data_IF_740113539055
#
_entry.id   IF_740113539055
#
_cell.length_a   1.000
_cell.length_b   1.000
_cell.length_c   1.000
_cell.angle_alpha   90.00
_cell.angle_beta   90.00
_cell.angle_gamma   90.00
#
_symmetry.space_group_name_H-M   'P 1'
#
loop_
_entity.id
_entity.type
_entity.pdbx_description
1 polymer ?
#
# COMPACT_ATOMS: atom_id res chain seq x y z
N UNK A 1 -54.41 17.85 21.13
CA UNK A 1 -53.62 19.16 21.07
C UNK A 1 -52.26 18.90 21.61
N UNK A 2 -51.09 18.93 21.11
CA UNK A 2 -49.19 18.39 21.93
C UNK A 2 -48.99 17.43 21.14
N UNK A 3 -48.42 17.19 19.34
CA UNK A 3 -47.15 16.60 19.18
C UNK A 3 -46.38 17.12 19.69
N UNK A 4 -45.39 16.73 20.17
CA UNK A 4 -43.94 17.14 20.39
C UNK A 4 -43.50 16.44 19.44
N UNK A 5 -42.83 17.19 18.23
CA UNK A 5 -41.59 16.78 17.34
C UNK A 5 -40.16 16.38 17.98
N UNK A 6 -39.65 15.62 17.63
CA UNK A 6 -38.58 15.06 18.01
C UNK A 6 -37.86 15.34 17.01
N UNK A 7 -36.87 16.51 16.63
CA UNK A 7 -35.93 16.58 15.41
C UNK A 7 -34.81 15.73 15.97
N UNK A 8 -34.93 14.79 14.85
CA UNK A 8 -33.86 13.59 14.43
C UNK A 8 -32.39 14.33 14.08
N UNK A 9 -31.73 14.79 15.02
CA UNK A 9 -30.66 15.14 14.76
C UNK A 9 -29.46 14.08 14.07
N UNK A 10 -29.18 13.75 12.89
CA UNK A 10 -29.01 12.72 12.18
C UNK A 10 -27.28 13.95 12.35
N UNK A 11 -26.31 13.37 13.31
CA UNK A 11 -24.70 13.97 13.14
C UNK A 11 -24.07 12.31 12.78
N UNK A 12 -23.91 12.93 11.43
CA UNK A 12 -23.47 12.56 10.58
C UNK A 12 -21.56 12.73 11.03
N UNK A 13 -21.03 11.98 12.14
CA UNK A 13 -20.19 11.50 12.49
C UNK A 13 -19.67 10.25 11.59
N UNK A 14 -18.92 10.96 10.19
CA UNK A 14 -17.80 10.21 9.51
C UNK A 14 -16.90 9.87 10.16
N UNK A 15 -17.14 9.10 11.02
CA UNK A 15 -15.65 8.25 11.70
C UNK A 15 -15.30 7.37 10.60
N UNK A 16 -14.43 7.70 9.51
CA UNK A 16 -13.43 6.92 8.99
C UNK A 16 -13.21 5.40 9.63
N UNK A 17 -14.21 5.05 10.12
CA UNK A 17 -13.90 3.43 10.36
C UNK A 17 -13.64 2.63 8.73
N UNK A 18 -12.74 2.47 8.34
CA UNK A 18 -12.73 1.59 7.49
C UNK A 18 -13.57 0.45 7.38
N UNK A 19 -14.96 -0.01 7.10
CA UNK A 19 -15.54 -0.66 7.25
C UNK A 19 -14.61 -2.48 6.53
N UNK A 20 -13.63 -2.61 6.99
CA UNK A 20 -13.00 -3.77 6.83
C UNK A 20 -13.51 -5.30 6.42
N UNK A 21 -14.05 -5.70 5.30
CA UNK A 21 -15.09 -6.48 5.27
C UNK A 21 -14.21 -7.94 5.34
N UNK A 22 -14.76 -8.94 6.72
CA UNK A 22 -14.33 -9.79 6.90
C UNK A 22 -14.48 -11.08 5.79
N UNK A 23 -13.34 -11.85 5.96
CA UNK A 23 -13.29 -13.02 5.26
C UNK A 23 -13.70 -14.05 5.98
N UNK A 24 -14.56 -15.26 5.20
CA UNK A 24 -15.37 -16.49 5.90
C UNK A 24 -14.28 -16.95 6.47
N UNK A 25 -14.80 -17.47 8.10
CA UNK A 25 -14.19 -18.18 9.03
C UNK A 25 -14.34 -19.58 8.56
N UNK A 26 -13.29 -20.39 7.96
CA UNK A 26 -13.04 -21.66 7.59
C UNK A 26 -13.70 -22.49 8.97
N UNK A 27 -13.97 -23.82 8.57
CA UNK A 27 -13.93 -24.85 9.37
C UNK A 27 -12.15 -25.38 9.58
N UNK A 28 -12.35 -26.45 10.71
CA UNK A 28 -10.97 -26.73 11.18
C UNK A 28 -10.73 -28.35 10.58
N UNK A 29 -9.98 -28.83 10.02
CA UNK A 29 -9.49 -30.17 10.00
C UNK A 29 -7.89 -30.46 10.40
N UNK A 30 -7.88 -31.78 11.05
CA UNK A 30 -6.78 -32.13 11.43
C UNK A 30 -6.13 -33.39 10.62
N UNK A 31 -5.07 -33.40 10.09
CA UNK A 31 -4.70 -34.66 9.31
C UNK A 31 -2.71 -34.77 9.62
N UNK A 32 -2.25 -36.14 10.04
CA UNK A 32 -1.01 -36.19 9.86
C UNK A 32 -0.58 -35.31 11.15
N UNK A 33 -0.93 -35.39 12.12
CA UNK A 33 -0.74 -34.56 13.86
C UNK A 33 -1.21 -33.15 13.26
N UNK A 34 -1.51 -32.25 12.40
CA UNK A 34 -1.84 -31.05 12.21
C UNK A 34 -2.87 -30.78 12.26
N UNK A 35 -3.02 -29.09 12.56
CA UNK A 35 -4.58 -28.72 12.64
C UNK A 35 -4.67 -27.57 11.55
N UNK A 36 -5.43 -27.33 10.98
CA UNK A 36 -5.50 -26.41 9.69
C UNK A 36 -6.77 -25.90 9.58
N UNK A 37 -6.67 -24.89 9.19
CA UNK A 37 -8.14 -23.85 8.74
C UNK A 37 -8.87 -24.25 7.27
N UNK A 38 -9.97 -25.34 7.70
CA UNK A 38 -10.46 -25.98 6.08
C UNK A 38 -11.10 -24.59 5.60
N UNK A 39 -10.62 -24.44 4.65
CA UNK A 39 -11.23 -22.84 3.46
C UNK A 39 -12.80 -23.25 2.71
N UNK A 40 -13.72 -24.19 3.73
CA UNK A 40 -14.92 -24.31 3.15
C UNK A 40 -15.76 -24.27 4.25
N UNK A 41 -16.88 -24.76 4.24
CA UNK A 41 -17.63 -25.57 5.57
C UNK A 41 -18.27 -26.32 4.30
N UNK A 42 -18.44 -27.39 4.89
CA UNK A 42 -18.68 -28.66 4.25
C UNK A 42 -20.24 -28.81 4.72
N UNK A 43 -20.58 -28.92 5.73
CA UNK A 43 -22.39 -28.60 6.37
C UNK A 43 -23.07 -28.41 5.34
N UNK A 44 -22.68 -26.83 5.02
CA UNK A 44 -23.23 -25.94 4.53
C UNK A 44 -22.97 -26.48 2.54
N UNK A 45 -22.85 -27.11 2.02
CA UNK A 45 -22.61 -27.36 1.05
C UNK A 45 -23.47 -28.65 0.77
N UNK A 46 -24.41 -29.43 1.67
CA UNK A 46 -25.88 -29.56 1.26
C UNK A 46 -26.86 -29.09 1.81
N UNK A 47 -27.63 -28.70 0.90
CA UNK A 47 -28.65 -27.61 2.00
C UNK A 47 -29.57 -28.39 2.99
N UNK A 48 -29.69 -29.81 2.91
CA UNK A 48 -31.37 -30.31 3.37
C UNK A 48 -30.20 -30.57 4.85
N UNK A 49 -28.71 -31.30 5.16
CA UNK A 49 -27.86 -31.29 6.07
C UNK A 49 -27.78 -30.12 6.68
N UNK A 50 -27.25 -28.87 6.21
CA UNK A 50 -27.51 -27.59 6.47
C UNK A 50 -28.59 -27.11 7.48
N UNK A 51 -29.76 -27.45 7.30
CA UNK A 51 -31.33 -27.22 7.36
C UNK A 51 -31.27 -27.54 8.59
N UNK A 52 -31.00 -29.14 8.78
CA UNK A 52 -31.23 -29.91 9.81
C UNK A 52 -30.50 -30.05 10.77
N UNK A 53 -29.17 -28.86 10.82
CA UNK A 53 -28.20 -28.87 11.73
C UNK A 53 -28.33 -26.91 12.35
N UNK A 54 -29.06 -26.40 11.52
CA UNK A 54 -29.98 -25.04 11.61
C UNK A 54 -30.52 -25.29 12.95
N UNK A 55 -31.84 -25.90 12.51
CA UNK A 55 -33.09 -26.43 13.41
C UNK A 55 -32.46 -27.36 14.50
N UNK A 56 -31.14 -27.76 14.60
CA UNK A 56 -30.66 -28.65 16.10
C UNK A 56 -30.24 -27.66 16.80
N UNK A 57 -29.12 -26.82 16.60
CA UNK A 57 -28.48 -25.81 17.33
C UNK A 57 -29.66 -24.85 17.79
N UNK A 58 -28.72 -24.01 19.33
CA UNK A 58 -29.70 -23.37 19.57
C UNK A 58 -30.16 -21.87 19.26
N UNK A 59 -31.30 -21.19 18.72
CA UNK A 59 -31.84 -20.10 18.56
C UNK A 59 -30.66 -18.87 18.72
N UNK A 60 -30.03 -18.72 20.06
CA UNK A 60 -29.16 -17.79 20.57
C UNK A 60 -27.52 -17.72 20.22
N UNK A 61 -27.54 -18.55 18.85
CA UNK A 61 -26.06 -18.69 18.73
C UNK A 61 -25.81 -17.29 18.32
N UNK A 62 -24.55 -16.96 18.10
CA UNK A 62 -23.84 -15.77 18.13
C UNK A 62 -23.49 -15.86 16.38
N UNK A 63 -23.91 -14.76 15.69
CA UNK A 63 -23.50 -14.79 14.35
C UNK A 63 -22.48 -13.27 14.20
N UNK A 64 -21.74 -13.53 13.23
CA UNK A 64 -20.87 -12.57 12.53
C UNK A 64 -20.58 -12.22 11.05
N UNK A 65 -20.08 -11.21 10.95
CA UNK A 65 -19.77 -10.74 9.63
C UNK A 65 -18.72 -12.13 8.72
N UNK A 66 -17.90 -12.80 9.72
CA UNK A 66 -16.79 -13.77 9.28
C UNK A 66 -17.59 -14.99 9.76
N UNK A 67 -18.59 -15.45 10.06
CA UNK A 67 -19.11 -16.44 10.12
C UNK A 67 -20.70 -16.38 10.92
N UNK A 68 -21.57 -16.43 9.63
CA UNK A 68 -22.75 -16.46 9.35
C UNK A 68 -23.61 -16.84 9.97
N UNK A 69 -23.13 -18.80 10.19
CA UNK A 69 -24.21 -19.43 10.67
C UNK A 69 -23.42 -19.44 12.15
N UNK A 70 -22.87 -19.03 12.69
CA UNK A 70 -22.42 -19.14 14.28
C UNK A 70 -21.82 -20.49 14.83
N UNK A 71 -21.15 -21.58 13.79
CA UNK A 71 -20.40 -22.67 14.23
C UNK A 71 -19.33 -22.72 13.24
N UNK A 72 -18.44 -23.82 14.04
CA UNK A 72 -17.44 -24.39 13.57
C UNK A 72 -17.43 -25.76 13.63
N UNK A 73 -17.12 -26.40 12.63
CA UNK A 73 -16.91 -28.07 12.38
C UNK A 73 -15.23 -28.01 12.70
N UNK A 74 -15.24 -28.98 13.36
CA UNK A 74 -14.14 -30.22 13.37
C UNK A 74 -13.78 -31.26 12.93
N UNK A 75 -13.08 -31.38 11.64
CA UNK A 75 -12.81 -32.37 11.07
C UNK A 75 -11.52 -33.43 10.75
N UNK A 76 -11.64 -34.87 10.77
CA UNK A 76 -10.52 -35.76 10.96
C UNK A 76 -10.81 -35.92 10.05
N UNK A 77 -9.26 -36.24 8.86
CA UNK A 77 -9.33 -37.73 8.26
C UNK A 77 -9.04 -38.88 8.75
N UNK A 78 -9.86 -39.60 8.88
CA UNK A 78 -9.60 -41.27 9.13
C UNK A 78 -10.03 -42.18 8.20
N UNK A 79 -8.74 -43.32 8.16
CA UNK A 79 -9.00 -44.26 7.26
C UNK A 79 -9.77 -43.44 5.50
N UNK A 80 -8.72 -42.51 5.49
CA UNK A 80 -9.06 -42.00 4.04
C UNK A 80 -10.96 -41.31 4.20
N UNK A 81 -11.19 -41.18 5.18
CA UNK A 81 -12.64 -40.41 5.07
C UNK A 81 -12.41 -38.83 6.15
N UNK A 82 -12.85 -37.96 5.20
CA UNK A 82 -13.59 -36.49 6.03
C UNK A 82 -14.37 -36.93 7.05
N UNK A 83 -14.04 -37.13 8.60
CA UNK A 83 -14.90 -37.45 9.14
C UNK A 83 -15.30 -36.27 10.44
N UNK A 84 -16.83 -35.91 10.56
CA UNK A 84 -16.78 -34.50 11.59
C UNK A 84 -17.25 -35.41 13.30
N UNK A 85 -15.51 -34.36 14.07
CA UNK A 85 -15.55 -35.09 14.96
C UNK A 85 -16.23 -33.88 16.09
N UNK A 86 -16.38 -32.66 16.16
CA UNK A 86 -17.66 -32.26 16.95
C UNK A 86 -18.18 -30.67 16.21
N UNK A 87 -18.62 -30.04 16.65
CA UNK A 87 -19.38 -28.76 16.08
C UNK A 87 -18.95 -27.51 17.19
N UNK A 88 -18.23 -26.59 17.17
CA UNK A 88 -18.33 -25.73 18.51
C UNK A 88 -19.28 -24.70 17.74
N UNK A 89 -20.27 -24.26 18.67
CA UNK A 89 -21.60 -22.94 18.55
C UNK A 89 -21.40 -21.98 19.77
N UNK A 90 -20.91 -21.27 19.53
CA UNK A 90 -21.01 -19.89 20.28
C UNK A 90 -22.52 -19.10 20.07
N UNK A 91 -22.78 -19.44 22.03
CA UNK A 91 -23.80 -18.73 22.50
C UNK A 91 -24.04 -18.13 23.05
N UNK A 92 -24.87 -16.46 23.07
CA UNK A 92 -25.03 -15.10 23.75
C UNK A 92 -25.94 -15.59 25.04
N UNK A 93 -25.59 -15.31 26.22
CA UNK A 93 -26.75 -15.52 27.49
C UNK A 93 -27.14 -13.85 27.63
N UNK A 94 -28.32 -13.19 26.91
CA UNK A 94 -28.69 -12.06 27.41
C UNK A 94 -28.44 -12.37 28.76
N UNK A 95 -29.30 -12.72 29.68
CA UNK A 95 -29.06 -12.64 31.11
C UNK A 95 -27.93 -12.14 32.04
N UNK A 96 -26.34 -13.23 31.74
CA UNK A 96 -25.03 -13.27 32.34
C UNK A 96 -24.37 -11.98 31.51
N UNK A 97 -24.63 -11.41 29.91
CA UNK A 97 -24.59 -10.64 29.17
C UNK A 97 -23.13 -11.34 28.72
N UNK A 98 -23.10 -12.27 28.38
CA UNK A 98 -21.46 -13.01 27.89
C UNK A 98 -21.70 -13.89 26.81
N UNK A 99 -20.74 -14.20 26.13
CA UNK A 99 -20.89 -15.53 25.40
C UNK A 99 -20.14 -16.47 26.49
N UNK A 100 -20.80 -18.04 25.56
CA UNK A 100 -20.24 -19.21 25.95
C UNK A 100 -20.01 -19.90 24.66
N UNK A 101 -19.38 -20.95 24.37
CA UNK A 101 -19.30 -22.38 23.44
C UNK A 101 -19.71 -23.26 23.98
N UNK A 102 -20.67 -23.88 23.16
CA UNK A 102 -21.41 -25.08 23.34
C UNK A 102 -20.48 -26.22 22.30
N UNK A 103 -20.13 -27.30 22.84
CA UNK A 103 -19.76 -28.12 21.83
C UNK A 103 -20.61 -29.30 22.09
N UNK A 104 -20.69 -30.37 20.38
CA UNK A 104 -21.51 -31.52 20.48
C UNK A 104 -20.35 -31.76 19.68
N UNK A 105 -19.92 -33.43 20.58
CA UNK A 105 -19.25 -34.11 19.96
C UNK A 105 -20.29 -34.88 18.35
N UNK A 106 -19.37 -35.95 17.68
CA UNK A 106 -20.07 -36.54 17.05
C UNK A 106 -21.62 -37.12 16.99
N UNK A 107 -21.56 -38.30 18.58
CA UNK A 107 -22.15 -38.98 18.86
C UNK A 107 -23.45 -38.31 19.02
N UNK A 108 -22.83 -36.93 19.75
CA UNK A 108 -24.49 -36.47 20.31
C UNK A 108 -25.22 -35.27 18.64
N UNK A 109 -24.24 -35.71 17.63
CA UNK A 109 -25.27 -35.22 16.34
C UNK A 109 -25.84 -36.24 15.47
N UNK A 110 -26.50 -37.20 16.00
CA UNK A 110 -27.01 -38.32 15.25
C UNK A 110 -28.26 -37.85 14.39
N UNK A 111 -29.22 -36.91 14.72
CA UNK A 111 -30.76 -36.48 14.51
C UNK A 111 -29.81 -35.76 13.27
N UNK A 112 -29.25 -34.46 13.64
CA UNK A 112 -29.23 -33.54 12.15
C UNK A 112 -28.18 -34.40 11.03
N UNK A 113 -27.75 -35.47 11.48
CA UNK A 113 -26.59 -36.24 10.68
C UNK A 113 -27.23 -37.52 10.54
N UNK A 114 -28.44 -37.74 10.33
CA UNK A 114 -28.99 -39.34 10.01
C UNK A 114 -28.65 -40.25 8.94
N UNK A 115 -28.64 -39.50 7.82
CA UNK A 115 -28.31 -39.99 6.11
C UNK A 115 -26.86 -40.33 6.42
N UNK A 116 -25.89 -40.09 7.15
CA UNK A 116 -24.33 -40.32 6.72
C UNK A 116 -24.20 -40.88 8.43
N UNK A 117 -24.68 -40.63 9.47
CA UNK A 117 -24.27 -41.45 10.63
C UNK A 117 -23.94 -42.95 10.38
N UNK A 118 -23.05 -43.07 11.46
CA UNK A 118 -22.42 -44.79 10.99
C UNK A 118 -22.75 -45.20 12.89
N UNK A 119 -23.13 -46.46 12.31
CA UNK A 119 -23.37 -47.35 13.97
C UNK A 119 -21.97 -47.30 14.65
N UNK A 120 -20.87 -47.13 14.19
CA UNK A 120 -19.56 -46.60 15.43
C UNK A 120 -19.37 -45.75 16.09
N UNK A 121 -20.51 -44.38 15.38
CA UNK A 121 -20.88 -42.99 16.26
C UNK A 121 -20.11 -42.34 15.12
N UNK A 122 -19.35 -42.88 13.97
CA UNK A 122 -18.68 -41.70 13.12
C UNK A 122 -19.75 -41.04 12.13
N UNK A 123 -19.65 -39.54 11.77
CA UNK A 123 -20.38 -39.06 10.72
C UNK A 123 -19.26 -38.68 9.60
N UNK A 124 -19.50 -39.59 8.25
CA UNK A 124 -18.77 -39.63 7.50
C UNK A 124 -18.88 -38.31 6.12
N UNK A 125 -18.47 -37.32 5.70
CA UNK A 125 -18.37 -36.38 4.52
C UNK A 125 -19.03 -36.88 3.49
N UNK A 126 -19.89 -38.21 3.48
CA UNK A 126 -19.80 -38.41 1.98
C UNK A 126 -21.00 -38.04 0.65
N UNK A 127 -21.38 -37.09 1.24
CA UNK A 127 -21.84 -36.01 0.19
C UNK A 127 -20.68 -34.97 -0.54
N UNK A 128 -19.62 -34.76 0.01
CA UNK A 128 -18.55 -33.96 -0.37
C UNK A 128 -17.46 -34.94 -1.65
N UNK A 129 -17.86 -33.55 -2.91
CA UNK A 129 -16.92 -33.95 -3.88
C UNK A 129 -16.41 -32.56 -4.55
N UNK A 130 -15.19 -32.70 -5.20
CA UNK A 130 -14.49 -31.30 -5.42
C UNK A 130 -12.71 -31.81 -5.00
N UNK A 131 -12.62 -30.36 -4.97
CA UNK A 131 -11.12 -29.82 -4.80
C UNK A 131 -11.25 -28.81 -3.36
N UNK A 132 -10.90 -29.14 -2.10
CA UNK A 132 -10.69 -28.07 -1.43
C UNK A 132 -9.30 -27.56 -0.22
N UNK A 133 -9.44 -26.65 -0.01
CA UNK A 133 -8.18 -26.28 0.35
C UNK A 133 -7.86 -25.96 2.18
N UNK A 134 -7.12 -26.31 2.86
CA UNK A 134 -6.65 -26.29 3.94
C UNK A 134 -5.30 -25.04 3.98
N UNK A 135 -5.54 -24.30 5.00
CA UNK A 135 -4.04 -23.42 4.90
C UNK A 135 -3.55 -23.42 6.95
N UNK A 136 -2.47 -22.79 6.98
CA UNK A 136 -1.97 -23.06 7.95
C UNK A 136 -0.45 -21.84 8.02
N UNK A 137 -0.70 -21.03 9.48
CA UNK A 137 0.91 -19.95 8.86
C UNK A 137 0.13 -18.49 8.58
N UNK A 138 0.86 -17.44 8.03
CA UNK A 138 0.64 -16.02 7.86
C UNK A 138 0.18 -16.03 6.88
N UNK A 139 -0.92 -15.43 6.85
CA UNK A 139 -1.57 -14.74 5.20
C UNK A 139 -0.83 -13.96 4.50
N UNK A 140 -0.94 -14.63 3.28
CA UNK A 140 0.33 -14.43 2.20
C UNK A 140 -0.73 -13.89 1.16
N UNK A 141 -1.47 -13.89 0.67
CA UNK A 141 -3.00 -13.10 -0.32
C UNK A 141 -4.37 -13.13 0.51
N UNK A 142 -4.87 -11.86 0.05
CA UNK A 142 -6.00 -11.93 0.96
C UNK A 142 -7.52 -11.40 0.05
N UNK A 143 -8.42 -11.82 0.06
CA UNK A 143 -9.90 -11.19 -0.81
C UNK A 143 -10.75 -11.49 -0.28
N UNK A 144 -12.05 -10.23 0.27
CA UNK A 144 -12.60 -10.13 0.69
C UNK A 144 -13.97 -11.28 0.92
N UNK A 145 -14.09 -11.72 -0.37
CA UNK A 145 -15.16 -12.57 -1.22
C UNK A 145 -14.84 -13.95 -0.75
N UNK A 146 -16.17 -14.74 0.57
CA UNK A 146 -15.61 -16.20 1.18
C UNK A 146 -14.59 -16.51 1.38
N UNK A 147 -13.83 -17.66 0.88
CA UNK A 147 -12.54 -18.18 1.68
C UNK A 147 -11.32 -17.66 0.38
N UNK A 148 -11.74 -16.97 -0.28
CA UNK A 148 -10.62 -16.61 -1.45
C UNK A 148 -9.74 -15.85 -0.26
N UNK A 149 -9.09 -17.03 -0.16
CA UNK A 149 -7.16 -16.36 0.38
C UNK A 149 -6.17 -16.76 0.23
N UNK A 150 -4.64 -16.99 0.48
CA UNK A 150 -3.55 -17.91 0.51
C UNK A 150 -3.17 -18.02 1.87
N UNK A 151 -2.98 -18.90 2.62
CA UNK A 151 -1.80 -18.81 3.88
C UNK A 151 -0.17 -19.62 3.41
N UNK A 152 0.47 -19.53 4.41
CA UNK A 152 1.93 -19.69 3.89
C UNK A 152 2.11 -20.99 3.68
N UNK A 153 1.32 -22.17 4.52
CA UNK A 153 0.86 -23.41 3.82
C UNK A 153 -0.10 -23.91 3.48
N UNK A 154 -0.47 -24.22 2.24
CA UNK A 154 -1.62 -24.67 1.91
C UNK A 154 -1.77 -26.22 1.74
N UNK A 155 -2.66 -27.16 1.92
CA UNK A 155 -2.94 -28.73 1.40
C UNK A 155 -4.05 -28.18 0.74
N UNK A 156 -3.98 -28.66 -0.84
CA UNK A 156 -5.30 -29.04 -1.76
C UNK A 156 -5.68 -30.40 -1.80
N UNK A 157 -6.87 -30.79 -1.27
CA UNK A 157 -7.58 -32.28 -0.88
C UNK A 157 -8.22 -32.42 -2.09
N UNK A 158 -8.31 -33.71 -2.67
CA UNK A 158 -9.12 -33.95 -3.65
C UNK A 158 -10.23 -34.90 -2.83
N UNK A 159 -11.40 -34.69 -2.99
CA UNK A 159 -12.27 -35.60 -1.93
C UNK A 159 -13.10 -36.21 -3.22
N UNK A 160 -13.50 -37.48 -2.87
CA UNK A 160 -14.80 -38.01 -3.98
C UNK A 160 -15.44 -39.05 -2.98
N UNK A 161 -16.83 -38.62 -2.93
CA UNK A 161 -17.65 -39.27 -1.57
C UNK A 161 -17.28 -39.12 -0.44
N UNK A 162 -16.76 -37.93 0.04
CA UNK A 162 -16.27 -38.09 0.85
C UNK A 162 -14.64 -38.48 1.73
N UNK A 163 -14.25 -39.40 0.48
CA UNK A 163 -12.38 -40.15 0.31
C UNK A 163 -11.93 -39.02 -0.27
N UNK A 164 -10.62 -39.03 0.89
CA UNK A 164 -9.40 -38.14 -0.03
C UNK A 164 -8.52 -38.79 -1.12
N UNK A 165 -8.71 -38.62 -2.00
CA UNK A 165 -7.88 -39.00 -3.10
C UNK A 165 -6.49 -39.07 -3.05
N UNK A 166 -6.60 -37.79 -2.95
CA UNK A 166 -4.80 -37.69 -3.00
C UNK A 166 -4.81 -35.95 -1.94
N UNK A 167 -3.67 -35.64 -1.91
CA UNK A 167 -3.34 -34.44 -1.05
C UNK A 167 -2.20 -33.89 -1.59
N UNK A 168 -1.96 -32.37 -1.96
CA UNK A 168 -0.84 -31.89 -2.12
C UNK A 168 -0.82 -30.75 -1.55
N UNK A 169 0.66 -30.34 -0.78
CA UNK A 169 1.02 -29.31 0.34
C UNK A 169 1.65 -28.46 -1.06
N UNK A 170 1.41 -27.41 -0.77
CA UNK A 170 2.23 -25.94 -0.80
C UNK A 170 3.05 -24.77 0.08
N UNK A 171 4.31 -24.45 -0.26
CA UNK A 171 4.20 -23.65 0.41
C UNK A 171 4.27 -22.10 -0.03
N UNK A 172 3.49 -21.29 0.22
CA UNK A 172 3.44 -20.07 -0.14
C UNK A 172 4.02 -18.63 0.06
N UNK A 173 4.15 -17.57 -0.74
CA UNK A 173 5.26 -16.61 0.09
C UNK A 173 5.04 -15.54 -1.02
N UNK A 174 5.39 -14.18 -0.52
CA UNK A 174 5.34 -13.13 -1.25
C UNK A 174 6.62 -12.59 -0.99
N UNK A 175 7.48 -12.09 -2.23
CA UNK A 175 8.53 -11.39 -2.46
C UNK A 175 8.00 -9.92 -2.59
N UNK A 176 8.69 -9.06 -1.65
CA UNK A 176 8.16 -7.96 -1.32
C UNK A 176 8.45 -6.75 -2.73
N UNK A 177 7.73 -5.53 -2.98
CA UNK A 177 7.72 -5.00 -3.74
C UNK A 177 6.77 -4.30 -3.98
N UNK A 178 6.96 -3.00 -5.09
CA UNK A 178 5.71 -1.96 -5.20
C UNK A 178 4.56 -2.45 -5.25
N UNK A 179 3.36 -2.21 -4.78
CA UNK A 179 2.12 -2.78 -5.31
C UNK A 179 1.63 -2.34 -6.26
N UNK A 180 0.65 -2.86 -6.94
CA UNK A 180 -0.21 -2.25 -8.01
C UNK A 180 -1.15 -1.36 -7.23
N UNK A 181 -1.65 -1.32 -6.06
CA UNK A 181 -2.71 -0.17 -5.17
C UNK A 181 -1.94 1.00 -4.96
N UNK A 182 -0.38 0.86 -4.70
CA UNK A 182 0.67 2.00 -4.35
C UNK A 182 1.10 2.59 -5.49
N UNK A 183 1.29 2.08 -6.74
CA UNK A 183 2.18 2.26 -7.41
C UNK A 183 1.94 3.91 -8.08
N UNK A 184 0.77 4.30 -7.89
CA UNK A 184 0.40 5.37 -8.75
C UNK A 184 1.44 6.38 -9.04
N UNK A 185 1.84 6.94 -7.50
CA UNK A 185 2.41 8.08 -7.17
C UNK A 185 3.95 8.03 -7.91
N UNK A 186 4.57 6.47 -7.63
CA UNK A 186 5.72 6.43 -8.48
C UNK A 186 5.92 6.32 -9.90
N UNK A 187 4.54 6.08 -10.93
CA UNK A 187 4.21 5.96 -12.07
C UNK A 187 4.31 7.38 -12.14
N UNK A 188 3.69 8.37 -11.87
CA UNK A 188 3.10 9.53 -12.36
C UNK A 188 4.51 10.49 -11.94
N UNK A 189 5.30 10.18 -10.94
CA UNK A 189 6.81 11.05 -10.32
C UNK A 189 7.65 10.29 -12.18
N UNK A 190 7.61 9.02 -11.83
CA UNK A 190 8.64 8.52 -13.43
C UNK A 190 8.23 8.83 -14.99
N UNK A 191 6.72 8.99 -15.07
CA UNK A 191 6.17 9.12 -16.64
C UNK A 191 6.77 10.77 -17.09
N UNK A 192 7.51 10.47 -18.35
CA UNK A 192 7.79 11.38 -19.09
C UNK A 192 7.23 12.36 -19.55
N UNK A 193 6.42 13.35 -18.72
CA UNK A 193 6.02 14.29 -18.99
C UNK A 193 5.76 15.11 -19.76
N UNK A 194 7.22 15.24 -20.34
CA UNK A 194 7.81 16.66 -20.88
C UNK A 194 7.61 16.06 -22.68
N UNK A 195 7.67 14.62 -22.47
CA UNK A 195 7.19 14.47 -24.50
C UNK A 195 5.83 14.47 -24.92
N UNK A 196 4.98 14.94 -23.61
CA UNK A 196 3.90 15.26 -24.14
C UNK A 196 2.59 16.30 -23.30
N UNK A 197 3.46 17.49 -23.95
CA UNK A 197 2.99 18.55 -23.50
C UNK A 197 1.43 18.68 -23.75
N UNK A 198 0.97 18.55 -24.43
CA UNK A 198 -0.78 18.36 -25.15
C UNK A 198 -1.63 18.11 -24.01
N UNK A 199 -0.92 16.91 -23.30
CA UNK A 199 -1.66 15.84 -22.34
C UNK A 199 -1.58 17.13 -20.77
N UNK A 200 -1.29 18.12 -20.73
CA UNK A 200 -0.60 19.03 -19.18
C UNK A 200 -1.96 19.21 -18.15
N UNK A 201 -2.63 18.92 -19.08
CA UNK A 201 -3.93 19.44 -18.02
C UNK A 201 -5.07 18.26 -17.89
N UNK A 202 -5.10 17.14 -18.32
CA UNK A 202 -5.42 15.96 -18.91
C UNK A 202 -5.10 15.04 -17.32
N UNK A 203 -6.19 14.31 -16.90
CA UNK A 203 -6.07 13.02 -16.38
C UNK A 203 -5.97 11.85 -17.77
N UNK A 204 -5.06 11.27 -17.34
CA UNK A 204 -4.87 9.83 -18.25
C UNK A 204 -5.24 8.46 -17.64
N UNK A 205 -6.37 7.68 -18.20
CA UNK A 205 -6.61 6.69 -17.45
C UNK A 205 -5.95 5.76 -18.23
N UNK A 206 -4.96 5.03 -18.09
CA UNK A 206 -5.05 3.57 -18.88
C UNK A 206 -5.60 2.38 -18.43
N UNK A 207 -6.14 1.22 -19.53
CA UNK A 207 -6.94 0.57 -19.18
C UNK A 207 -6.14 -0.45 -19.57
N UNK A 208 -5.59 -1.74 -18.43
CA UNK A 208 -4.11 -2.37 -18.54
C UNK A 208 -5.06 -4.05 -18.36
N UNK A 209 -4.43 -4.43 -19.39
CA UNK A 209 -5.03 -6.39 -19.78
C UNK A 209 -3.43 -6.87 -19.44
N UNK A 210 -3.83 -8.03 -19.07
CA UNK A 210 -2.37 -8.84 -19.02
C UNK A 210 -1.10 -8.42 -18.55
N UNK A 211 -1.14 -7.82 -17.16
CA UNK A 211 0.02 -7.30 -17.05
C UNK A 211 0.94 -8.40 -16.71
N UNK A 212 2.11 -8.39 -16.60
CA UNK A 212 3.31 -9.78 -16.68
C UNK A 212 4.43 -9.12 -15.80
N UNK A 213 4.62 -10.14 -15.06
CA UNK A 213 6.16 -9.80 -14.21
C UNK A 213 7.02 -11.17 -14.53
N UNK A 214 8.37 -10.89 -14.30
CA UNK A 214 9.09 -11.76 -14.46
C UNK A 214 8.81 -12.61 -12.66
N UNK A 215 9.59 -13.68 -11.94
CA UNK A 215 9.46 -14.51 -11.30
C UNK A 215 9.99 -13.53 -9.92
N UNK A 216 11.34 -12.73 -10.39
CA UNK A 216 12.27 -11.74 -9.43
C UNK A 216 11.57 -10.50 -9.56
N UNK A 217 10.60 -10.03 -10.21
CA UNK A 217 9.61 -8.80 -10.27
C UNK A 217 9.90 -8.04 -11.25
N UNK A 218 10.75 -8.05 -11.79
CA UNK A 218 10.76 -7.01 -13.44
C UNK A 218 8.93 -7.20 -13.78
N UNK A 219 9.30 -6.02 -14.63
CA UNK A 219 7.74 -5.72 -15.49
C UNK A 219 8.26 -6.42 -16.65
N UNK A 220 7.62 -7.09 -17.35
CA UNK A 220 7.67 -7.60 -18.98
C UNK A 220 6.96 -7.28 -19.81
N UNK A 221 5.57 -7.40 -19.50
CA UNK A 221 4.71 -6.75 -20.67
C UNK A 221 3.40 -6.35 -20.03
N UNK A 222 2.58 -5.63 -20.70
CA UNK A 222 1.41 -5.66 -20.73
C UNK A 222 0.28 -5.35 -21.47
N UNK A 223 -1.10 -5.00 -21.92
CA UNK A 223 -1.83 -4.76 -22.97
C UNK A 223 -2.60 -3.89 -22.64
N UNK A 224 -2.35 -2.46 -23.35
CA UNK A 224 -3.27 -1.53 -22.73
C UNK A 224 -4.39 -1.65 -24.28
N UNK A 225 -5.18 -1.80 -23.32
CA UNK A 225 -6.37 -2.16 -24.05
C UNK A 225 -7.39 -0.53 -24.69
N UNK A 226 -7.61 0.94 -23.96
CA UNK A 226 -7.58 1.95 -24.28
C UNK A 226 -6.87 3.09 -23.20
N UNK A 227 -7.19 4.46 -23.90
CA UNK A 227 -6.48 5.23 -23.19
C UNK A 227 -7.68 6.65 -22.91
N UNK A 228 -8.04 6.32 -22.02
CA UNK A 228 -9.22 7.16 -21.07
C UNK A 228 -8.70 9.09 -20.80
N UNK A 229 -8.72 10.07 -21.96
CA UNK A 229 -8.35 11.43 -21.63
C UNK A 229 -9.62 12.37 -21.24
N UNK A 230 -9.14 12.83 -20.09
CA UNK A 230 -10.43 13.61 -19.21
C UNK A 230 -9.73 14.93 -19.08
N UNK A 231 -9.90 16.21 -19.33
CA UNK A 231 -10.99 16.60 -19.26
C UNK A 231 -11.84 16.72 -20.94
N UNK A 232 -10.96 16.11 -21.56
CA UNK A 232 -11.13 16.27 -23.29
C UNK A 232 -12.01 15.43 -24.03
N UNK A 233 -12.38 14.13 -22.91
CA UNK A 233 -13.42 13.12 -23.15
C UNK A 233 -12.92 12.58 -24.29
N UNK A 234 -11.95 11.83 -24.59
CA UNK A 234 -10.96 11.13 -26.01
C UNK A 234 -10.63 10.02 -24.92
N UNK A 235 -10.59 9.14 -26.11
CA UNK A 235 -10.59 7.42 -26.13
C UNK A 235 -9.73 7.41 -27.46
N UNK A 236 -8.48 6.67 -26.56
CA UNK A 236 -7.36 5.84 -27.60
C UNK A 236 -7.29 4.40 -27.75
N UNK A 237 -8.22 3.98 -28.90
CA UNK A 237 -7.79 2.64 -28.97
C UNK A 237 -6.57 1.90 -29.65
N UNK A 238 -5.04 2.95 -29.75
CA UNK A 238 -4.14 2.28 -30.24
C UNK A 238 -3.56 1.79 -29.59
N UNK A 239 -2.70 0.88 -28.99
CA UNK A 239 -2.07 0.23 -28.22
C UNK A 239 -0.59 0.38 -28.26
N UNK A 240 -0.23 0.91 -29.66
CA UNK A 240 0.96 1.57 -30.27
C UNK A 240 1.05 3.04 -30.00
N UNK A 241 -0.14 3.49 -29.11
CA UNK A 241 0.54 5.11 -29.30
C UNK A 241 1.23 5.64 -28.45
N UNK A 242 1.91 6.42 -28.40
CA UNK A 242 3.56 7.05 -27.61
C UNK A 242 2.96 6.91 -26.32
N UNK A 243 1.92 7.70 -25.51
CA UNK A 243 1.11 7.46 -24.45
C UNK A 243 1.18 6.23 -23.91
N UNK A 244 0.90 5.12 -24.81
CA UNK A 244 1.10 3.37 -24.22
C UNK A 244 2.60 3.35 -23.87
N UNK A 245 3.19 3.46 -25.33
CA UNK A 245 4.35 3.14 -25.05
C UNK A 245 5.48 3.92 -24.03
N UNK A 246 5.14 5.14 -23.45
CA UNK A 246 5.94 5.88 -22.28
C UNK A 246 5.29 4.91 -20.97
N UNK A 247 4.47 4.76 -21.37
CA UNK A 247 3.89 4.01 -19.74
C UNK A 247 4.45 2.78 -19.89
N UNK A 248 4.46 1.90 -20.69
CA UNK A 248 4.93 0.66 -20.22
C UNK A 248 6.43 1.13 -20.03
N UNK A 249 7.19 1.53 -20.85
CA UNK A 249 8.72 1.95 -20.35
C UNK A 249 8.72 2.91 -18.76
N UNK A 250 7.47 3.43 -18.39
CA UNK A 250 7.17 3.85 -17.04
C UNK A 250 7.41 2.62 -16.13
N UNK A 251 6.45 1.79 -15.95
CA UNK A 251 6.35 0.42 -15.54
C UNK A 251 7.90 0.06 -15.44
N UNK A 252 8.06 -0.80 -16.79
CA UNK A 252 9.68 -1.34 -17.14
C UNK A 252 10.70 -0.65 -15.98
N UNK A 253 10.60 0.49 -15.71
CA UNK A 253 11.67 1.32 -14.89
C UNK A 253 11.65 1.26 -13.57
N UNK A 254 10.27 0.50 -12.75
CA UNK A 254 10.39 0.32 -11.48
C UNK A 254 10.49 -1.25 -11.07
N UNK A 255 11.08 -1.31 -10.33
CA UNK A 255 11.29 -2.52 -9.95
C UNK A 255 11.98 -1.83 -8.04
N UNK A 256 11.87 -3.23 -7.06
CA UNK A 256 10.90 -4.27 -7.69
C UNK A 256 9.57 -4.32 -7.56
N UNK A 257 8.68 -4.78 -8.36
CA UNK A 257 7.46 -5.25 -7.94
C UNK A 257 6.86 -6.48 -6.96
N UNK A 258 6.27 -6.29 -6.66
CA UNK A 258 5.28 -7.47 -5.59
C UNK A 258 5.27 -8.65 -6.52
N UNK A 259 5.76 -9.73 -5.88
CA UNK A 259 5.58 -11.16 -6.89
C UNK A 259 4.90 -12.08 -5.70
N UNK A 260 3.48 -12.77 -5.84
CA UNK A 260 3.38 -14.00 -5.44
C UNK A 260 3.76 -15.01 -5.86
N UNK A 261 4.05 -16.18 -4.90
CA UNK A 261 4.18 -17.55 -5.16
C UNK A 261 3.02 -18.63 -4.41
N UNK A 262 2.46 -18.90 -5.04
CA UNK A 262 0.69 -19.28 -5.21
C UNK A 262 0.77 -20.73 -5.49
N UNK A 263 0.58 -21.95 -5.11
CA UNK A 263 0.13 -23.12 -5.28
C UNK A 263 1.40 -23.68 -6.15
N UNK A 264 2.71 -23.40 -6.08
CA UNK A 264 3.85 -23.59 -7.21
C UNK A 264 4.00 -22.51 -7.91
N UNK A 265 3.14 -21.55 -8.36
CA UNK A 265 2.71 -20.64 -9.58
C UNK A 265 3.47 -19.10 -8.76
N UNK A 266 4.04 -18.42 -9.78
CA UNK A 266 4.26 -17.14 -9.91
C UNK A 266 3.14 -16.37 -10.33
N UNK A 267 2.66 -15.11 -9.01
CA UNK A 267 1.23 -15.03 -9.68
C UNK A 267 1.76 -13.44 -9.62
N UNK A 268 0.55 -12.35 -9.70
CA UNK A 268 0.00 -11.25 -8.96
C UNK A 268 -1.18 -11.21 -8.88
N UNK A 269 -1.31 -9.95 -7.51
CA UNK A 269 -2.95 -9.94 -7.41
C UNK A 269 -3.77 -9.83 -8.36
N UNK A 270 -3.55 -8.77 -9.19
CA UNK A 270 -4.49 -8.55 -10.44
C UNK A 270 -3.76 -8.01 -11.86
N UNK A 271 -4.23 -9.36 -13.02
CA UNK A 271 -3.54 -8.89 -14.12
C UNK A 271 -4.17 -7.72 -15.13
N UNK A 272 -5.47 -7.51 -14.31
CA UNK A 272 -6.44 -6.60 -15.25
C UNK A 272 -6.95 -5.42 -14.11
N UNK A 273 -6.29 -3.96 -15.01
CA UNK A 273 -6.77 -2.84 -13.65
C UNK A 273 -6.91 -1.61 -14.34
N UNK A 274 -7.45 -0.47 -13.95
CA UNK A 274 -7.04 0.89 -14.49
C UNK A 274 -5.99 1.56 -13.83
N UNK A 275 -5.13 2.31 -14.72
CA UNK A 275 -3.98 3.32 -13.66
C UNK A 275 -4.40 4.68 -14.56
N UNK A 276 -5.49 5.88 -13.50
CA UNK A 276 -5.45 6.92 -13.84
C UNK A 276 -3.93 7.44 -13.52
N UNK A 277 -3.26 8.76 -14.01
CA UNK A 277 -2.36 9.70 -13.93
C UNK A 277 -2.30 11.21 -14.27
N UNK A 278 -1.96 11.58 -13.82
CA UNK A 278 -1.87 13.28 -13.83
C UNK A 278 -0.84 14.09 -13.30
N UNK A 279 -0.40 15.55 -13.69
CA UNK A 279 0.67 15.77 -13.21
C UNK A 279 0.01 16.63 -12.27
N UNK A 280 0.45 16.37 -10.76
CA UNK A 280 0.32 16.85 -9.86
C UNK A 280 0.96 17.71 -9.33
N UNK A 281 0.63 18.69 -9.06
CA UNK A 281 1.70 20.50 -8.66
C UNK A 281 0.78 21.11 -7.40
N UNK A 282 1.26 21.65 -6.65
CA UNK A 282 0.89 22.70 -5.93
C UNK A 282 0.86 24.04 -6.54
N UNK A 283 0.04 24.89 -6.47
CA UNK A 283 -0.27 26.37 -6.42
C UNK A 283 -0.22 27.67 -5.56
N UNK A 284 0.82 27.83 -5.12
CA UNK A 284 1.02 28.99 -4.11
C UNK A 284 -0.57 29.93 -4.45
N UNK A 285 -0.96 30.41 -3.20
CA UNK A 285 -2.13 30.86 -3.31
C UNK A 285 -1.65 32.03 -1.87
N UNK A 286 -2.27 33.61 -2.32
CA UNK A 286 -2.82 34.50 -1.18
C UNK A 286 -3.72 34.80 -1.56
N UNK A 287 -3.91 35.64 -0.45
CA UNK A 287 -5.60 36.60 -0.06
C UNK A 287 -4.95 38.31 -0.57
N UNK A 288 -3.90 38.27 -0.65
CA UNK A 288 -3.42 39.86 -0.97
C UNK A 288 -3.61 39.82 -2.32
N UNK A 289 -3.59 40.99 -2.95
CA UNK A 289 -3.73 40.81 -4.46
C UNK A 289 -2.43 40.46 -4.96
N UNK A 290 -1.51 40.56 -4.62
CA UNK A 290 -0.05 39.68 -5.12
C UNK A 290 0.63 39.53 -4.13
N UNK A 291 1.47 37.60 -5.12
CA UNK A 291 2.17 36.98 -4.45
C UNK A 291 3.47 38.22 -4.26
N UNK A 292 3.56 38.47 -2.95
CA UNK A 292 5.07 38.89 -2.87
C UNK A 292 5.15 38.63 -1.80
N UNK A 293 6.65 39.20 -1.42
CA UNK A 293 8.10 38.52 0.14
C UNK A 293 7.77 39.19 1.23
N UNK A 294 6.85 37.62 2.15
CA UNK A 294 6.21 38.16 3.30
C UNK A 294 4.36 38.22 3.07
N UNK A 295 4.20 38.11 2.53
CA UNK A 295 2.63 37.72 2.37
C UNK A 295 2.12 36.19 2.95
N UNK A 296 0.99 36.21 3.63
CA UNK A 296 0.71 34.77 3.84
C UNK A 296 0.23 33.83 2.81
N UNK A 297 0.63 32.71 2.81
CA UNK A 297 0.54 31.58 1.30
C UNK A 297 -0.14 30.38 2.41
N UNK A 298 -0.94 29.89 1.27
CA UNK A 298 -1.04 28.59 1.15
C UNK A 298 -0.94 27.99 -0.34
N UNK A 299 -0.51 26.70 -0.14
CA UNK A 299 -0.33 25.73 -1.30
C UNK A 299 -1.35 24.85 -1.73
N UNK A 300 -2.65 25.13 -2.84
CA UNK A 300 -3.24 24.23 -3.30
C UNK A 300 -3.18 23.59 -4.12
N UNK A 301 -3.78 22.26 -4.34
CA UNK A 301 -3.63 21.27 -4.95
C UNK A 301 -4.90 21.65 -6.55
N UNK A 302 -4.51 20.78 -7.55
CA UNK A 302 -5.12 21.08 -8.63
C UNK A 302 -6.97 21.27 -8.55
N UNK A 303 -7.26 20.20 -7.44
CA UNK A 303 -8.85 20.73 -6.98
C UNK A 303 -8.91 21.79 -6.43
N UNK A 304 -7.92 22.48 -5.87
CA UNK A 304 -8.51 23.55 -5.20
C UNK A 304 -8.08 23.48 -3.52
N UNK A 305 -7.73 22.49 -3.19
CA UNK A 305 -7.83 22.13 -1.99
C UNK A 305 -6.14 22.16 -0.92
N UNK A 306 -6.34 22.81 -0.06
CA UNK A 306 -5.45 23.39 0.81
C UNK A 306 -4.71 22.35 1.37
N UNK A 307 -3.22 21.95 0.31
CA UNK A 307 -2.34 21.11 0.47
C UNK A 307 -1.23 21.77 1.92
N UNK A 308 -0.92 22.43 2.25
CA UNK A 308 -0.16 23.61 2.82
C UNK A 308 -1.09 24.66 3.56
N UNK A 309 -1.15 24.43 4.57
CA UNK A 309 -2.01 25.46 4.62
C UNK A 309 -1.03 27.34 5.04
N UNK A 310 -2.58 28.30 5.28
CA UNK A 310 -1.93 29.22 5.39
C UNK A 310 -0.75 29.81 6.84
N UNK A 311 0.26 30.05 7.20
CA UNK A 311 1.13 30.04 8.06
C UNK A 311 1.93 29.20 8.25
N UNK A 312 2.01 28.21 7.37
CA UNK A 312 2.72 26.99 7.90
C UNK A 312 4.08 27.55 7.35
N UNK A 313 4.46 28.44 6.46
CA UNK A 313 5.77 28.84 5.97
C UNK A 313 5.77 30.14 5.95
N UNK A 314 6.67 30.63 6.14
CA UNK A 314 6.60 32.67 6.26
C UNK A 314 6.87 32.99 4.81
N UNK A 315 7.52 32.21 3.90
CA UNK A 315 7.21 32.77 2.33
C UNK A 315 7.54 31.71 1.64
N UNK A 316 7.02 31.96 0.16
CA UNK A 316 7.23 30.67 -0.86
C UNK A 316 7.69 31.02 -1.86
N UNK A 317 9.19 30.73 -1.86
CA UNK A 317 9.95 31.14 -3.25
C UNK A 317 9.48 30.46 -4.37
N UNK A 318 8.55 29.29 -4.62
CA UNK A 318 8.39 28.53 -5.60
C UNK A 318 6.44 28.49 -5.84
N UNK A 319 6.12 29.29 -6.82
CA UNK A 319 4.86 29.60 -7.09
C UNK A 319 4.33 28.16 -7.46
N UNK A 320 4.79 27.41 -8.36
CA UNK A 320 3.83 25.87 -9.05
C UNK A 320 5.02 25.18 -8.66
N UNK A 321 4.89 24.32 -7.70
CA UNK A 321 5.72 23.28 -7.10
C UNK A 321 5.11 21.66 -7.93
N UNK A 322 5.94 21.31 -9.03
CA UNK A 322 5.57 20.21 -9.80
C UNK A 322 6.10 19.06 -9.49
N UNK A 323 7.50 18.89 -8.58
CA UNK A 323 8.23 18.00 -8.41
C UNK A 323 8.86 18.34 -6.85
N UNK A 324 9.43 19.35 -6.98
CA UNK A 324 10.42 20.21 -5.95
C UNK A 324 9.92 21.53 -5.53
N UNK A 325 9.34 22.30 -4.23
CA UNK A 325 9.18 23.78 -4.06
C UNK A 325 9.76 23.72 -2.71
N UNK A 326 10.38 25.23 -3.08
CA UNK A 326 11.17 25.97 -2.21
C UNK A 326 10.28 26.76 -1.06
N UNK A 327 10.36 26.79 0.16
CA UNK A 327 9.37 26.95 1.12
C UNK A 327 10.40 27.85 2.36
N UNK A 328 10.34 29.03 2.82
CA UNK A 328 11.05 29.57 4.43
C UNK A 328 10.13 28.93 5.76
N UNK A 329 11.12 28.32 6.59
CA UNK A 329 10.52 28.63 7.63
C UNK A 329 9.69 29.13 8.26
N UNK A 330 8.87 29.03 9.36
CA UNK A 330 7.85 30.53 9.98
C UNK A 330 8.72 30.90 10.73
N UNK A 331 9.75 31.62 10.69
CA UNK A 331 10.71 31.98 11.92
C UNK A 331 11.28 33.36 11.69
N UNK A 332 11.20 34.32 12.49
CA UNK A 332 11.31 35.87 11.93
C UNK A 332 12.60 36.16 12.05
N UNK A 333 13.89 35.46 12.30
CA UNK A 333 15.27 35.33 12.00
C UNK A 333 15.53 34.10 11.28
N UNK A 334 16.70 33.80 10.51
CA UNK A 334 17.69 32.65 10.63
C UNK A 334 17.05 31.34 9.77
N UNK A 335 15.95 31.97 9.19
CA UNK A 335 14.43 31.21 8.29
C UNK A 335 15.46 30.33 7.43
N UNK A 336 15.42 29.14 7.46
CA UNK A 336 16.36 28.13 6.55
C UNK A 336 15.12 27.85 5.72
N UNK A 337 15.54 27.40 4.42
CA UNK A 337 15.04 26.86 3.26
C UNK A 337 14.58 25.46 3.48
N UNK A 338 13.27 25.15 3.07
CA UNK A 338 12.62 23.84 3.25
C UNK A 338 12.35 23.04 2.08
N UNK A 339 12.90 22.43 1.61
CA UNK A 339 12.02 21.62 0.09
C UNK A 339 11.08 20.93 0.27
N UNK A 340 9.98 21.34 -0.20
CA UNK A 340 8.66 20.19 -0.32
C UNK A 340 8.61 19.96 -1.52
N UNK A 341 8.35 18.39 -1.55
CA UNK A 341 7.30 17.93 -2.79
C UNK A 341 5.81 18.48 -2.88
N UNK A 342 5.56 17.79 -4.76
CA UNK A 342 3.94 18.42 -5.08
C UNK A 342 2.41 17.33 -3.96
N UNK A 343 3.03 16.88 -2.49
CA UNK A 343 2.22 16.54 -1.99
C UNK A 343 2.52 17.24 -0.28
N UNK A 344 3.36 18.17 -0.81
CA UNK A 344 2.97 19.40 0.44
C UNK A 344 4.35 18.64 1.62
N UNK A 345 4.84 17.11 1.01
CA UNK A 345 5.83 16.70 2.35
C UNK A 345 6.85 17.49 2.77
N UNK A 346 7.89 17.69 3.67
CA UNK A 346 8.88 18.22 4.02
C UNK A 346 9.77 16.80 3.84
N UNK A 347 11.12 17.49 2.66
CA UNK A 347 12.15 16.38 2.30
C UNK A 347 13.27 16.55 3.08
N UNK A 348 14.03 17.65 2.74
CA UNK A 348 15.18 18.47 3.99
C UNK A 348 15.33 19.95 3.65
N UNK A 349 16.62 20.64 4.52
CA UNK A 349 16.99 21.34 4.21
C UNK A 349 17.29 21.86 2.64
N UNK A 350 17.80 23.08 2.26
CA UNK A 350 18.32 23.46 1.46
C UNK A 350 19.79 24.45 1.72
N UNK A 351 20.51 23.91 1.23
CA UNK A 351 21.63 24.78 1.48
C UNK A 351 21.25 26.41 0.95
N UNK A 352 21.50 27.45 1.62
CA UNK A 352 21.32 28.69 0.93
C UNK A 352 22.60 29.34 0.39
N UNK A 353 22.23 29.91 -0.82
CA UNK A 353 22.99 30.51 -1.76
C UNK A 353 22.82 31.82 -1.92
N UNK A 354 23.49 32.78 -2.03
CA UNK A 354 22.99 34.42 -1.57
C UNK A 354 21.88 34.63 -1.07
N UNK A 355 20.56 35.14 -1.85
CA UNK A 355 18.82 34.94 -1.43
C UNK A 355 18.18 34.18 -1.40
N UNK A 356 18.67 32.70 -2.13
CA UNK A 356 17.79 31.66 -2.41
C UNK A 356 18.37 30.12 -2.76
N UNK A 357 17.83 29.17 -2.79
CA UNK A 357 18.29 27.91 -2.80
C UNK A 357 19.62 28.18 -3.78
N UNK A 358 20.24 27.15 -3.08
CA UNK A 358 21.37 26.31 -4.27
C UNK A 358 21.32 25.92 -5.27
N UNK A 359 22.02 26.57 -6.05
CA UNK A 359 22.11 26.10 -7.43
C UNK A 359 22.21 24.52 -7.81
N UNK A 360 21.65 23.95 -9.19
CA UNK A 360 21.92 22.51 -9.32
C UNK A 360 22.88 22.59 -10.64
N UNK A 361 24.33 22.10 -9.93
CA UNK A 361 25.18 21.62 -10.23
C UNK A 361 25.54 19.98 -10.63
N UNK A 362 25.82 19.94 -12.20
CA UNK A 362 26.06 18.52 -12.95
C UNK A 362 24.70 17.46 -12.44
N UNK A 363 23.55 17.93 -12.02
CA UNK A 363 22.40 17.16 -11.75
C UNK A 363 21.98 17.51 -10.26
N UNK A 364 22.89 17.72 -9.57
CA UNK A 364 23.02 17.49 -7.74
C UNK A 364 23.11 19.49 -7.21
N UNK A 365 22.32 19.53 -5.78
CA UNK A 365 22.36 20.39 -5.60
C UNK A 365 22.74 20.32 -3.69
N UNK A 366 23.37 21.42 -2.56
CA UNK A 366 23.09 20.75 -1.74
C UNK A 366 22.37 21.00 -0.93
N UNK A 367 22.14 19.97 -0.17
CA UNK A 367 20.93 19.89 1.46
C UNK A 367 21.79 19.71 2.26
N UNK A 368 21.01 20.07 3.19
CA UNK A 368 21.20 20.53 5.04
C UNK A 368 20.27 19.43 6.27
N UNK A 369 20.72 18.82 7.16
CA UNK A 369 19.91 18.30 8.09
C UNK A 369 19.58 19.14 9.20
N UNK A 370 19.06 18.81 10.06
CA UNK A 370 18.93 19.96 11.06
C UNK A 370 20.14 20.27 11.91
N UNK A 371 21.07 19.81 12.03
CA UNK A 371 22.54 19.88 12.56
C UNK A 371 23.11 20.91 11.80
N UNK A 372 22.96 21.15 10.43
CA UNK A 372 23.41 22.28 9.46
C UNK A 372 24.45 21.22 8.73
N UNK A 373 25.06 19.83 8.80
CA UNK A 373 25.47 19.11 7.93
C UNK A 373 24.95 19.63 6.78
N UNK A 374 26.40 19.19 5.77
CA UNK A 374 26.02 19.36 4.34
C UNK A 374 25.29 17.87 3.78
N UNK A 375 25.08 17.61 2.73
CA UNK A 375 25.04 16.37 1.65
C UNK A 375 24.12 16.70 0.68
N UNK A 376 23.89 16.14 -0.53
CA UNK A 376 23.62 16.29 -1.78
C UNK A 376 22.16 15.56 -2.30
N UNK A 377 21.23 16.12 -3.18
CA UNK A 377 20.60 15.34 -3.45
C UNK A 377 20.39 16.07 -4.90
N UNK A 378 19.47 15.24 -5.70
CA UNK A 378 19.00 15.59 -7.08
C UNK A 378 18.18 16.13 -7.25
N UNK A 379 17.54 16.53 -8.23
CA UNK A 379 16.48 17.03 -8.76
C UNK A 379 14.88 16.98 -8.99
N UNK A 380 14.74 15.14 -8.86
CA UNK A 380 13.81 14.64 -8.17
C UNK A 380 13.74 15.00 -6.68
N UNK A 381 14.60 15.11 -5.79
CA UNK A 381 14.44 15.11 -4.50
C UNK A 381 15.00 13.79 -3.80
N UNK A 382 15.84 12.78 -4.45
CA UNK A 382 16.09 11.56 -4.10
C UNK A 382 17.95 12.49 -3.18
N UNK A 383 17.68 11.93 -2.06
CA UNK A 383 19.64 11.92 -1.68
C UNK A 383 20.44 10.91 -2.12
N UNK A 384 21.25 11.55 -2.49
CA UNK A 384 22.29 10.88 -3.34
C UNK A 384 23.14 10.39 -2.82
N UNK A 385 23.68 11.71 -1.39
CA UNK A 385 25.02 11.74 -0.28
C UNK A 385 24.49 12.37 0.59
N UNK A 386 24.11 11.29 1.54
CA UNK A 386 23.64 11.70 3.03
C UNK A 386 24.34 13.32 3.91
N UNK A 387 23.56 13.76 4.61
CA UNK A 387 24.12 14.98 4.85
C UNK A 387 25.27 14.20 5.94
N UNK A 388 26.68 14.66 5.74
CA UNK A 388 27.64 14.47 6.94
C UNK A 388 29.06 15.44 6.77
N UNK A 389 29.27 16.07 5.59
CA UNK A 389 30.11 17.03 5.93
C UNK A 389 29.55 18.76 6.83
N UNK A 390 30.70 18.90 7.21
CA UNK A 390 30.62 20.31 7.96
C UNK A 390 30.12 21.55 6.54
N UNK A 391 30.92 21.09 5.78
CA UNK A 391 30.93 22.00 4.60
C UNK A 391 31.16 21.33 3.15
N UNK A 392 30.97 21.96 2.00
CA UNK A 392 30.67 20.99 0.69
C UNK A 392 30.24 22.68 -0.17
N UNK A 393 31.42 22.37 -1.14
CA UNK A 393 31.25 23.00 -2.88
C UNK A 393 30.64 22.07 -3.57
N UNK A 394 30.07 22.78 -4.42
CA UNK A 394 29.09 22.09 -5.60
C UNK A 394 29.69 20.81 -6.32
N UNK A 395 29.40 20.25 -7.17
CA UNK A 395 30.48 19.63 -7.69
C UNK A 395 30.81 19.82 -9.23
N UNK A 396 32.18 20.01 -9.63
CA UNK A 396 32.44 20.20 -10.84
C UNK A 396 33.48 19.55 -11.44
N UNK A 397 33.12 19.07 -12.40
CA UNK A 397 34.10 17.99 -13.00
C UNK A 397 34.21 16.88 -12.42
N UNK A 398 32.80 16.30 -12.23
CA UNK A 398 32.61 14.83 -11.96
C UNK A 398 33.10 14.62 -10.14
N UNK A 399 33.80 15.66 -9.35
CA UNK A 399 34.34 16.09 -7.94
C UNK A 399 33.40 17.27 -7.57
N UNK A 400 33.33 16.75 -5.87
CA UNK A 400 32.85 18.11 -4.82
C UNK A 400 34.03 17.89 -4.16
N UNK A 401 34.53 19.16 -2.82
CA UNK A 401 35.52 19.21 -2.17
C UNK A 401 34.41 19.49 -1.08
N UNK A 402 34.94 18.99 0.22
CA UNK A 402 33.90 18.97 1.00
C UNK A 402 35.07 18.52 2.47
N UNK A 403 34.53 19.02 3.69
CA UNK A 403 35.18 19.26 4.94
C UNK A 403 33.85 18.42 5.82
N UNK A 404 35.30 18.18 6.97
CA UNK A 404 34.28 17.26 8.33
C UNK A 404 34.31 18.27 8.95
N UNK A 405 35.27 19.24 9.01
CA UNK A 405 35.80 20.23 10.06
C UNK A 405 35.68 21.72 9.60
N UNK A 406 35.97 22.36 10.49
CA UNK A 406 36.20 23.95 10.70
C UNK A 406 35.02 24.58 10.88
N UNK A 407 34.93 25.86 10.38
CA UNK A 407 34.08 27.41 10.72
C UNK A 407 34.16 28.17 9.76
N UNK A 408 32.68 28.99 9.44
CA UNK A 408 32.39 30.07 8.29
C UNK A 408 32.94 31.15 9.27
N UNK A 409 34.21 32.17 8.25
CA UNK A 409 34.86 33.14 8.35
C UNK A 409 34.12 34.01 7.53
N UNK A 410 34.05 35.08 7.82
CA UNK A 410 34.12 36.83 7.21
C UNK A 410 35.42 36.82 6.18
N UNK A 411 35.51 37.22 5.06
CA UNK A 411 36.42 37.57 3.98
C UNK A 411 36.87 38.86 4.75
N UNK A 412 38.15 39.18 5.28
CA UNK A 412 38.39 40.48 5.17
C UNK A 412 38.32 41.87 4.46
N UNK A 413 37.40 42.65 4.97
CA UNK A 413 37.11 44.16 4.59
C UNK A 413 35.84 44.06 3.50
N UNK A 414 35.16 42.84 3.86
CA UNK A 414 33.73 42.47 3.30
C UNK A 414 32.44 43.08 3.72
N UNK A 415 32.85 43.84 4.83
CA UNK A 415 31.79 44.15 6.21
C UNK A 415 30.50 43.13 6.16
N UNK A 416 30.90 41.85 6.27
CA UNK A 416 29.82 41.08 6.07
C UNK A 416 29.54 40.56 5.08
N UNK A 417 29.59 40.88 3.94
CA UNK A 417 29.07 40.42 2.91
C UNK A 417 29.48 38.93 2.18
N UNK A 418 31.17 38.84 2.54
CA UNK A 418 31.59 37.53 1.59
C UNK A 418 32.49 36.88 3.05
N UNK A 419 31.60 35.84 3.15
CA UNK A 419 32.41 34.34 3.87
C UNK A 419 33.15 32.96 3.26
N UNK A 420 34.47 32.84 4.32
CA UNK A 420 34.87 31.45 3.90
C UNK A 420 34.58 30.33 4.30
N UNK A 421 34.66 29.19 4.33
CA UNK A 421 34.88 28.05 4.76
C UNK A 421 36.20 27.77 5.83
N UNK A 422 36.86 28.12 6.69
CA UNK A 422 37.87 28.13 7.26
C UNK A 422 38.73 26.09 7.88
N UNK A 423 39.07 25.51 7.24
CA UNK A 423 39.53 24.19 7.91
C UNK A 423 40.45 23.58 6.88
N UNK A 424 41.60 23.48 7.98
CA UNK A 424 42.61 22.17 7.69
C UNK A 424 42.84 21.08 6.58
N UNK A 425 41.70 20.43 6.73
CA UNK A 425 41.56 19.46 5.98
C UNK A 425 40.14 19.27 5.22
N UNK A 426 40.80 19.27 3.65
CA UNK A 426 39.79 18.84 3.00
C UNK A 426 39.74 17.51 1.92
N UNK A 427 38.64 17.45 1.54
CA UNK A 427 38.82 15.97 0.56
C UNK A 427 38.09 16.74 -0.54
N UNK A 428 38.08 15.64 -1.69
CA UNK A 428 37.00 15.52 -2.91
C UNK A 428 36.33 14.17 -2.94
N UNK A 429 35.95 14.21 -2.90
CA UNK A 429 34.90 13.27 -3.37
C UNK A 429 34.13 12.92 -4.68
N UNK A 430 34.02 11.80 -5.37
CA UNK A 430 32.96 11.22 -6.37
C UNK A 430 31.56 11.55 -6.06
N UNK A 431 30.57 11.34 -7.28
CA UNK A 431 28.74 11.18 -6.71
C UNK A 431 28.60 9.77 -6.07
N UNK A 432 29.69 8.50 -5.64
CA UNK A 432 29.43 8.03 -5.12
C UNK A 432 29.57 7.83 -3.49
N UNK A 433 29.87 9.17 -2.96
CA UNK A 433 30.69 9.27 -2.03
C UNK A 433 31.90 9.06 -1.30
N UNK A 434 32.42 8.59 -2.50
CA UNK A 434 33.99 7.89 -2.23
C UNK A 434 35.21 9.23 -2.40
N UNK A 435 35.96 9.45 -1.14
CA UNK A 435 36.80 10.10 -1.33
C UNK A 435 37.75 9.57 -2.05
N UNK A 436 38.25 10.45 -3.26
CA UNK A 436 39.16 10.38 -4.42
C UNK A 436 40.76 10.94 -4.55
N UNK A 437 40.46 12.02 -3.78
CA UNK A 437 42.07 12.78 -3.02
C UNK A 437 42.22 13.35 -1.84
N UNK A 438 43.10 13.10 -1.49
CA UNK A 438 43.48 14.20 -0.25
C UNK A 438 44.03 15.31 -0.81
#
# INVERSE_FOLDING_TARGET
MRIKNYFTIILLLCFFLQAKATGLSGDIISFNGDSWVFMAKPINMDSTLYKRLMDFIPDNHCVSTGNWEGYTAFWEIQNDYLCLQRIEVCVYDETSRKDSTLIYHAEALQAPFLPYYYENGSVEARWLNGEFRAGKGDLVRYVHSGFDRNMETECVLRIKNGKVINTTTYHNYKKPGLKIIDVQDEIIRKFPWNRFPKYKNQRITFVIRNFQLTNDGHFKDCDIRFILLRPIRETIEDGNHPLAIAFKETLKSIYPWEVLFINGKYTIEYTDFTMPIWRKYLTAHTTEPYLEVGVPVCYLNERGDTIVPYGKYRYCQTDTIKELGFVYENKPKDARIICINNAGKELFYVFKYDNGPDYIQEGLFRIMNEDGLVGFADSLGNVVIKPQFKFANPFENGKAKVTFSGENKEVPDSKGEKHYWDSSNWYYINKNDKIINK
#
